data_IF_638373831625
#
_entry.id   IF_638373831625
#
_cell.length_a   1.000
_cell.length_b   1.000
_cell.length_c   1.000
_cell.angle_alpha   90.00
_cell.angle_beta   90.00
_cell.angle_gamma   90.00
#
_symmetry.space_group_name_H-M   'P 1'
#
loop_
_entity.id
_entity.type
_entity.pdbx_description
1 polymer ?
#
# COMPACT_ATOMS: atom_id res chain seq x y z
N UNK A 1 9.98 -15.55 -6.99
CA UNK A 1 10.06 -15.99 -8.55
C UNK A 1 11.31 -16.71 -8.07
N UNK A 2 11.63 -17.82 -8.45
CA UNK A 2 13.35 -18.71 -8.79
C UNK A 2 13.42 -18.80 -10.23
N UNK A 3 14.24 -18.65 -11.08
CA UNK A 3 15.03 -19.29 -12.07
C UNK A 3 14.32 -20.30 -12.51
N UNK A 4 13.98 -21.77 -11.60
CA UNK A 4 13.51 -22.86 -11.96
C UNK A 4 11.63 -22.80 -12.40
N UNK A 5 11.38 -21.79 -11.28
CA UNK A 5 9.48 -21.08 -11.68
C UNK A 5 9.49 -20.57 -13.01
N UNK A 6 10.44 -20.07 -12.94
CA UNK A 6 10.28 -19.18 -14.97
C UNK A 6 10.51 -19.76 -15.93
N UNK A 7 11.85 -21.15 -15.60
CA UNK A 7 11.56 -21.75 -16.81
C UNK A 7 10.51 -23.12 -16.54
N UNK A 8 9.60 -23.73 -16.01
CA UNK A 8 8.80 -24.32 -16.14
C UNK A 8 7.60 -23.61 -16.28
N UNK A 9 7.44 -22.35 -16.82
CA UNK A 9 6.39 -21.74 -17.60
C UNK A 9 6.28 -22.17 -19.07
N UNK A 10 5.37 -22.44 -19.54
CA UNK A 10 5.70 -22.94 -20.97
C UNK A 10 4.58 -21.94 -22.12
N UNK A 11 4.72 -22.17 -23.31
CA UNK A 11 3.80 -20.86 -23.88
C UNK A 11 2.52 -21.32 -23.74
N UNK A 12 2.08 -22.55 -23.69
CA UNK A 12 0.65 -23.32 -23.22
C UNK A 12 0.11 -22.69 -21.68
N UNK A 13 1.11 -22.77 -21.33
CA UNK A 13 0.20 -21.95 -19.83
C UNK A 13 0.27 -20.50 -19.67
N UNK A 14 0.74 -20.12 -20.77
CA UNK A 14 0.65 -18.43 -21.30
C UNK A 14 -0.64 -18.38 -21.77
N UNK A 15 -0.81 -19.17 -22.47
CA UNK A 15 -2.02 -19.39 -23.39
C UNK A 15 -3.43 -19.58 -22.22
N UNK A 16 -3.43 -20.46 -21.87
CA UNK A 16 -4.30 -21.13 -20.83
C UNK A 16 -4.58 -19.90 -19.86
N UNK A 17 -3.64 -19.52 -19.31
CA UNK A 17 -3.73 -18.66 -18.50
C UNK A 17 -4.68 -16.81 -19.75
N UNK A 18 -3.90 -16.71 -20.37
CA UNK A 18 -4.90 -15.47 -21.04
C UNK A 18 -6.35 -15.54 -21.22
N UNK A 19 -6.71 -16.97 -22.16
CA UNK A 19 -7.84 -17.58 -22.85
C UNK A 19 -9.00 -18.16 -21.20
N UNK A 20 -8.00 -17.59 -20.09
CA UNK A 20 -9.23 -18.11 -18.46
C UNK A 20 -9.58 -16.78 -18.06
N UNK A 21 -8.75 -15.74 -18.34
CA UNK A 21 -8.71 -14.52 -17.35
C UNK A 21 -8.89 -13.05 -18.32
N UNK A 22 -8.79 -13.26 -19.68
CA UNK A 22 -8.75 -11.78 -20.89
C UNK A 22 -10.43 -12.18 -21.03
N UNK A 23 -11.43 -12.16 -20.70
CA UNK A 23 -12.72 -12.12 -20.85
C UNK A 23 -13.69 -11.03 -20.69
N UNK A 24 -14.60 -11.04 -21.45
CA UNK A 24 -15.38 -9.38 -21.40
C UNK A 24 -15.90 -9.21 -19.99
N UNK A 25 -16.46 -10.68 -19.48
CA UNK A 25 -16.68 -10.16 -18.60
C UNK A 25 -16.19 -10.12 -16.77
N UNK A 26 -14.68 -10.22 -16.77
CA UNK A 26 -13.76 -9.90 -16.21
C UNK A 26 -12.84 -8.92 -16.32
N UNK A 27 -13.50 -7.88 -17.51
CA UNK A 27 -13.04 -6.77 -17.72
C UNK A 27 -13.29 -5.50 -17.74
N UNK A 28 -12.98 -4.49 -17.70
CA UNK A 28 -13.45 -3.20 -17.79
C UNK A 28 -12.79 -2.06 -18.90
N UNK A 29 -13.65 -1.49 -19.54
CA UNK A 29 -13.07 -0.64 -21.05
C UNK A 29 -13.75 0.73 -20.66
N UNK A 30 -13.17 1.47 -20.26
CA UNK A 30 -13.58 3.29 -20.00
C UNK A 30 -12.63 3.57 -20.80
N UNK A 31 -13.48 4.77 -21.69
CA UNK A 31 -12.97 5.78 -22.27
C UNK A 31 -13.38 7.37 -22.23
N UNK A 32 -11.99 8.11 -21.92
CA UNK A 32 -11.94 9.70 -22.03
C UNK A 32 -11.12 10.21 -22.85
N UNK A 33 -12.05 11.36 -23.35
CA UNK A 33 -11.09 11.93 -24.60
C UNK A 33 -12.72 12.86 -25.30
N UNK A 34 -12.09 13.38 -26.61
CA UNK A 34 -13.09 14.60 -27.29
C UNK A 34 -13.53 13.20 -27.97
N UNK A 35 -14.35 12.65 -27.45
CA UNK A 35 -15.41 11.89 -27.58
C UNK A 35 -17.08 11.98 -28.10
N UNK A 36 -17.93 11.35 -28.84
CA UNK A 36 -19.29 11.74 -28.63
C UNK A 36 -19.58 10.11 -28.57
N UNK A 37 -20.20 10.07 -27.56
CA UNK A 37 -21.22 8.23 -27.29
C UNK A 37 -21.58 7.95 -28.42
N UNK A 38 -22.09 8.18 -29.11
CA UNK A 38 -22.80 7.56 -30.91
C UNK A 38 -22.09 7.53 -31.20
N UNK A 39 -20.66 8.16 -31.48
CA UNK A 39 -19.77 7.94 -32.79
C UNK A 39 -18.77 7.09 -32.03
N UNK A 40 -18.40 6.52 -30.74
CA UNK A 40 -17.87 5.69 -30.27
C UNK A 40 -18.31 4.26 -30.38
N UNK A 41 -19.29 4.10 -29.79
CA UNK A 41 -20.63 3.02 -29.13
C UNK A 41 -19.90 1.88 -30.36
N UNK A 42 -20.66 2.37 -31.66
CA UNK A 42 -20.61 1.20 -32.72
C UNK A 42 -19.09 1.10 -32.71
N UNK A 43 -17.92 1.65 -33.10
CA UNK A 43 -16.78 1.16 -32.93
C UNK A 43 -16.40 -0.13 -31.82
N UNK A 44 -16.68 0.57 -30.79
CA UNK A 44 -16.43 -0.70 -29.54
C UNK A 44 -16.92 -1.78 -30.08
N UNK A 45 -18.66 -1.74 -30.66
CA UNK A 45 -19.12 -3.08 -30.40
C UNK A 45 -18.25 -3.34 -31.60
N UNK A 46 -18.24 -3.20 -33.02
CA UNK A 46 -17.52 -3.60 -33.84
C UNK A 46 -16.07 -4.32 -33.88
N UNK A 47 -15.44 -3.87 -32.38
CA UNK A 47 -14.13 -4.52 -32.34
C UNK A 47 -14.05 -5.51 -31.24
N UNK A 48 -15.24 -5.48 -30.27
CA UNK A 48 -15.31 -6.25 -29.41
C UNK A 48 -16.72 -6.95 -28.92
N UNK A 49 -17.74 -6.73 -29.66
CA UNK A 49 -18.75 -7.22 -29.98
C UNK A 49 -18.93 -8.53 -29.83
N UNK A 50 -17.87 -9.42 -30.72
CA UNK A 50 -17.63 -10.97 -30.98
C UNK A 50 -17.03 -11.25 -29.82
N UNK A 51 -16.40 -10.79 -28.97
CA UNK A 51 -15.44 -11.34 -27.74
C UNK A 51 -16.01 -12.45 -26.73
N UNK A 52 -16.27 -13.62 -26.59
CA UNK A 52 -17.31 -14.30 -25.94
C UNK A 52 -16.81 -13.94 -24.48
N UNK A 53 -17.99 -14.11 -24.04
CA UNK A 53 -18.10 -14.53 -22.50
C UNK A 53 -17.38 -15.68 -21.94
N UNK A 54 -16.33 -15.51 -20.88
CA UNK A 54 -15.67 -16.92 -20.56
C UNK A 54 -16.87 -17.21 -19.12
N UNK A 55 -16.05 -18.41 -18.48
CA UNK A 55 -16.77 -18.65 -17.39
C UNK A 55 -16.71 -17.66 -15.84
N UNK A 56 -17.36 -17.41 -15.10
CA UNK A 56 -17.46 -16.58 -13.99
C UNK A 56 -16.31 -16.72 -12.82
N UNK A 57 -15.21 -16.09 -12.63
CA UNK A 57 -14.05 -16.60 -11.87
C UNK A 57 -14.36 -16.14 -10.57
N UNK A 58 -14.66 -17.27 -9.74
CA UNK A 58 -14.75 -17.22 -8.55
C UNK A 58 -13.62 -17.12 -7.61
N UNK A 59 -13.20 -16.20 -7.34
CA UNK A 59 -11.93 -16.40 -6.56
C UNK A 59 -12.18 -16.55 -5.15
N UNK A 60 -11.78 -17.73 -4.21
CA UNK A 60 -11.91 -18.18 -3.00
C UNK A 60 -10.24 -17.68 -2.55
N UNK A 61 -10.41 -16.44 -1.79
CA UNK A 61 -8.80 -16.08 -1.45
C UNK A 61 -8.72 -16.83 -0.25
N UNK A 62 -7.64 -17.80 0.31
CA UNK A 62 -7.06 -17.87 1.32
C UNK A 62 -7.67 -17.07 2.83
N UNK A 63 -7.83 -17.47 3.71
CA UNK A 63 -8.17 -16.37 4.64
C UNK A 63 -6.72 -16.48 5.55
N UNK A 64 -6.30 -15.29 5.45
CA UNK A 64 -4.37 -14.75 5.94
C UNK A 64 -5.02 -14.40 7.13
N UNK A 65 -3.96 -14.39 8.31
CA UNK A 65 -3.93 -13.83 9.59
C UNK A 65 -2.96 -13.06 9.66
N UNK A 66 -3.11 -11.88 10.18
CA UNK A 66 -2.07 -11.12 10.82
C UNK A 66 -0.94 -11.95 11.91
N UNK A 67 0.23 -11.70 12.19
CA UNK A 67 0.96 -12.60 13.67
C UNK A 67 0.52 -11.98 14.99
N UNK A 68 1.08 -12.94 16.04
CA UNK A 68 0.48 -12.44 16.88
C UNK A 68 1.51 -11.93 18.13
N UNK A 69 2.73 -12.15 17.22
CA UNK A 69 4.27 -11.06 17.75
C UNK A 69 4.81 -10.66 16.77
N UNK A 70 5.85 -10.32 16.61
CA UNK A 70 6.56 -9.61 15.63
C UNK A 70 7.68 -10.07 15.78
N UNK A 71 7.81 -10.47 14.03
CA UNK A 71 8.14 -12.00 13.62
C UNK A 71 9.20 -10.84 12.01
N UNK A 72 10.72 -11.18 12.27
CA UNK A 72 11.61 -10.34 11.97
C UNK A 72 12.58 -11.74 11.20
N UNK A 73 12.07 -11.70 9.54
CA UNK A 73 12.78 -12.44 8.42
C UNK A 73 13.83 -11.94 7.41
N UNK A 74 15.12 -12.79 8.02
CA UNK A 74 16.15 -12.09 7.34
C UNK A 74 16.99 -12.99 5.80
N UNK A 75 16.89 -12.06 5.35
CA UNK A 75 17.44 -13.06 3.85
C UNK A 75 19.20 -12.25 3.35
N UNK A 76 19.46 -12.99 3.31
CA UNK A 76 21.57 -12.81 3.27
C UNK A 76 21.80 -12.45 2.09
N UNK A 77 22.24 -11.21 1.74
CA UNK A 77 22.31 -10.87 0.55
C UNK A 77 24.29 -10.30 0.70
N UNK A 78 25.24 -11.36 1.02
CA UNK A 78 26.46 -11.04 1.01
C UNK A 78 27.16 -9.54 0.01
N UNK A 79 26.37 -9.90 -0.93
CA UNK A 79 27.40 -8.82 -1.74
C UNK A 79 25.98 -7.53 -1.65
N UNK A 80 25.45 -7.14 -0.97
CA UNK A 80 24.38 -6.06 -0.49
C UNK A 80 25.19 -4.99 0.06
N UNK A 81 24.98 -3.31 -0.63
CA UNK A 81 26.00 -2.60 -0.25
C UNK A 81 25.20 -1.89 0.68
N UNK A 82 23.51 -2.04 0.55
CA UNK A 82 22.53 -1.24 1.50
C UNK A 82 21.75 -2.56 2.11
N UNK A 83 21.27 -1.93 3.45
CA UNK A 83 19.88 -2.94 3.37
C UNK A 83 18.67 -2.64 3.00
N UNK A 84 17.78 -3.51 2.75
CA UNK A 84 16.18 -3.47 2.63
C UNK A 84 15.46 -3.61 3.28
N UNK A 85 14.66 -2.73 3.88
CA UNK A 85 13.46 -3.26 5.00
C UNK A 85 12.47 -2.48 4.70
N UNK A 86 11.78 -3.70 5.07
CA UNK A 86 9.92 -3.64 4.76
C UNK A 86 9.57 -4.00 6.57
N UNK A 87 8.67 -3.27 7.07
CA UNK A 87 7.43 -3.46 7.93
C UNK A 87 6.28 -3.38 7.78
N UNK A 88 5.47 -4.24 8.07
CA UNK A 88 4.16 -4.14 7.69
C UNK A 88 3.26 -5.85 8.67
N UNK A 89 1.46 -4.94 7.95
CA UNK A 89 1.16 -6.14 8.57
C UNK A 89 -0.56 -5.78 7.50
N UNK A 90 -1.01 -6.64 7.51
CA UNK A 90 -2.44 -6.99 6.56
C UNK A 90 -3.69 -6.33 6.86
N UNK A 91 -4.48 -5.73 5.93
CA UNK A 91 -5.29 -4.92 7.11
C UNK A 91 -6.74 -5.54 6.00
N UNK A 92 -7.49 -5.75 7.00
CA UNK A 92 -9.05 -5.76 6.20
C UNK A 92 -9.80 -4.44 5.43
N UNK A 93 -9.45 -3.57 4.96
CA UNK A 93 -9.90 -2.53 4.49
C UNK A 93 -10.44 -2.55 3.11
N UNK A 94 -11.24 -1.93 2.61
CA UNK A 94 -11.52 -1.32 1.08
C UNK A 94 -11.81 0.32 0.64
N UNK A 95 -11.63 0.21 -0.33
CA UNK A 95 -12.27 1.52 -0.45
C UNK A 95 -13.94 2.37 0.22
N UNK A 96 -14.83 1.23 0.14
CA UNK A 96 -16.05 1.13 0.94
C UNK A 96 -15.82 1.38 1.95
N UNK A 97 -15.03 1.25 2.69
CA UNK A 97 -14.83 1.16 4.07
C UNK A 97 -15.13 2.69 4.96
N UNK A 98 -15.80 2.84 5.57
CA UNK A 98 -15.79 4.64 6.07
C UNK A 98 -14.48 4.89 7.00
N UNK A 99 -13.94 3.44 7.23
CA UNK A 99 -12.29 4.42 8.45
C UNK A 99 -11.02 4.92 7.02
N UNK A 100 -11.43 4.46 5.34
CA UNK A 100 -10.86 4.63 4.07
C UNK A 100 -9.67 6.36 4.35
N UNK A 101 -10.70 7.08 4.55
CA UNK A 101 -10.13 8.41 4.88
C UNK A 101 -9.30 8.72 5.75
N UNK A 102 -9.46 8.71 6.59
CA UNK A 102 -8.44 8.26 8.07
C UNK A 102 -7.74 8.17 8.17
N UNK A 103 -7.23 6.63 7.10
CA UNK A 103 -6.43 5.90 7.15
C UNK A 103 -5.33 6.35 6.17
N UNK A 104 -6.17 6.64 5.18
CA UNK A 104 -5.33 7.72 4.04
C UNK A 104 -4.26 8.69 4.46
N UNK A 105 -4.98 10.15 5.41
CA UNK A 105 -4.57 10.47 6.28
C UNK A 105 -3.66 10.58 7.30
N UNK A 106 -4.09 9.14 7.98
CA UNK A 106 -2.72 8.87 8.89
C UNK A 106 -1.16 8.20 8.11
N UNK A 107 -1.67 7.50 7.15
CA UNK A 107 -0.72 7.56 6.27
C UNK A 107 0.60 8.22 5.66
N UNK A 108 -0.32 9.38 5.25
CA UNK A 108 0.39 10.90 4.58
C UNK A 108 0.97 11.20 5.89
N UNK A 109 0.94 11.48 6.78
CA UNK A 109 1.49 12.23 8.34
C UNK A 109 2.62 11.09 8.57
N UNK A 110 2.41 9.45 8.69
CA UNK A 110 2.91 8.72 9.04
C UNK A 110 4.27 8.92 7.96
N UNK A 111 4.23 8.42 6.95
CA UNK A 111 5.43 8.44 6.20
C UNK A 111 4.90 8.57 4.34
N UNK A 112 3.80 9.00 4.07
CA UNK A 112 2.94 9.84 2.51
C UNK A 112 4.19 10.48 1.58
N UNK A 113 5.05 10.74 2.36
CA UNK A 113 6.21 12.11 1.79
C UNK A 113 6.99 12.40 2.44
N UNK A 114 8.32 13.47 1.89
CA UNK A 114 9.16 14.30 2.54
C UNK A 114 8.85 14.58 3.71
N UNK A 115 7.73 14.53 3.99
CA UNK A 115 7.09 15.60 5.10
C UNK A 115 6.48 14.56 6.34
N UNK A 116 6.35 13.50 6.10
CA UNK A 116 6.61 12.43 6.86
C UNK A 116 7.49 11.67 8.01
N UNK A 117 6.77 11.51 9.36
CA UNK A 117 6.99 11.35 10.10
C UNK A 117 8.23 10.13 10.01
N UNK A 118 8.29 9.45 9.87
CA UNK A 118 9.31 8.16 8.77
C UNK A 118 10.68 8.89 8.54
N UNK A 119 10.35 9.58 7.16
CA UNK A 119 11.40 10.67 6.53
C UNK A 119 11.97 11.62 7.41
N UNK A 120 11.47 12.42 7.99
CA UNK A 120 12.01 13.63 9.11
C UNK A 120 12.61 12.37 10.10
N UNK A 121 12.40 11.53 10.96
CA UNK A 121 13.38 11.11 11.89
C UNK A 121 14.12 10.13 11.04
N UNK A 122 14.09 9.12 9.91
CA UNK A 122 15.08 8.46 9.17
C UNK A 122 16.12 9.12 8.49
N UNK A 123 15.85 9.87 7.94
CA UNK A 123 16.65 10.83 7.22
C UNK A 123 17.08 11.96 7.78
N UNK A 124 16.60 13.29 7.89
CA UNK A 124 17.05 14.45 8.51
C UNK A 124 17.70 14.09 9.98
N UNK A 125 16.81 13.58 11.06
CA UNK A 125 17.26 13.59 12.14
C UNK A 125 18.36 12.31 12.06
N UNK A 126 18.10 10.99 11.76
CA UNK A 126 19.41 9.94 11.74
C UNK A 126 20.41 10.14 10.96
N UNK A 127 19.93 10.08 9.46
CA UNK A 127 20.76 10.74 8.25
C UNK A 127 20.99 8.47 8.19
N UNK A 128 20.30 7.44 8.47
CA UNK A 128 19.91 6.43 8.07
C UNK A 128 19.91 6.04 6.42
N UNK A 129 18.89 7.08 5.86
CA UNK A 129 18.72 6.48 4.93
C UNK A 129 18.54 8.07 3.51
N UNK A 130 18.32 7.88 2.38
CA UNK A 130 18.15 9.11 1.36
C UNK A 130 16.20 9.17 1.76
N UNK A 131 15.35 8.22 2.31
CA UNK A 131 13.99 8.51 2.54
C UNK A 131 13.85 7.17 3.28
N UNK A 132 12.77 7.38 4.17
CA UNK A 132 11.70 6.56 4.52
C UNK A 132 10.12 6.84 4.67
N UNK A 133 9.27 5.85 4.13
CA UNK A 133 8.18 5.91 3.62
C UNK A 133 7.09 4.87 3.86
N UNK A 134 5.84 5.24 3.39
CA UNK A 134 4.97 4.30 3.94
C UNK A 134 3.31 4.12 3.08
N UNK A 135 2.98 3.03 2.78
CA UNK A 135 1.71 2.76 1.92
C UNK A 135 0.92 1.85 2.84
N UNK A 136 -0.01 2.42 2.82
CA UNK A 136 -1.65 1.67 3.48
C UNK A 136 -2.68 1.21 1.88
N UNK A 137 -2.50 0.50 1.05
CA UNK A 137 -2.34 -0.25 -0.02
C UNK A 137 -4.37 -0.59 0.52
N UNK A 138 -5.44 -0.15 -0.54
CA UNK A 138 -6.63 -1.13 -0.23
C UNK A 138 -6.89 -1.48 -1.36
N UNK A 139 -7.35 -2.89 -1.88
CA UNK A 139 -7.45 -3.63 -2.71
C UNK A 139 -8.98 -4.22 -2.83
N UNK A 140 -9.74 -4.92 -3.78
CA UNK A 140 -10.77 -5.48 -3.64
C UNK A 140 -11.44 -6.55 -2.38
N UNK A 141 -9.89 -7.37 -2.37
CA UNK A 141 -10.06 -8.16 -1.06
C UNK A 141 -9.18 -8.21 -0.40
N UNK A 142 -7.95 -7.33 -0.07
CA UNK A 142 -7.62 -7.57 1.25
C UNK A 142 -6.95 -5.86 1.49
N UNK A 143 -6.13 -5.33 2.09
CA UNK A 143 -5.26 -3.93 2.70
C UNK A 143 -4.16 -4.69 2.88
N UNK A 144 -2.76 -3.86 3.06
CA UNK A 144 -1.92 -4.14 3.71
C UNK A 144 -1.31 -2.91 3.58
N UNK A 145 -0.41 -2.65 4.93
CA UNK A 145 0.66 -1.53 5.45
C UNK A 145 1.63 -1.91 5.09
N UNK A 146 2.59 -0.73 4.65
CA UNK A 146 4.16 -1.28 4.52
C UNK A 146 4.79 -0.13 4.59
N UNK A 147 6.05 0.21 5.93
CA UNK A 147 7.13 1.11 6.15
C UNK A 147 7.63 0.40 5.58
N UNK A 148 8.70 1.13 4.60
CA UNK A 148 10.23 0.98 4.13
C UNK A 148 11.49 1.84 4.21
N UNK A 149 12.36 1.36 4.27
CA UNK A 149 13.57 1.84 4.04
C UNK A 149 14.53 1.37 3.56
N UNK A 150 15.81 1.65 2.37
CA UNK A 150 17.07 1.59 1.95
C UNK A 150 18.21 2.09 3.12
N UNK A 151 18.75 1.36 4.21
CA UNK A 151 19.90 2.02 4.18
C UNK A 151 21.04 1.09 4.47
N UNK A 152 21.99 1.94 4.88
CA UNK A 152 23.66 1.21 5.43
C UNK A 152 23.46 0.15 5.96
N UNK A 153 24.19 -1.04 5.67
CA UNK A 153 24.27 -2.31 6.30
C UNK A 153 24.35 -2.13 8.16
N UNK A 154 25.41 -1.20 8.73
CA UNK A 154 25.54 -0.94 9.85
C UNK A 154 24.85 -0.28 10.94
N UNK A 155 23.48 0.20 10.53
CA UNK A 155 22.42 0.91 10.70
C UNK A 155 20.74 0.70 10.54
N UNK A 156 20.77 -1.06 10.14
CA UNK A 156 20.25 -1.85 9.65
C UNK A 156 18.82 -2.23 10.91
N UNK A 157 19.76 -2.20 12.16
CA UNK A 157 19.08 -2.92 13.41
C UNK A 157 18.38 -1.40 14.01
N UNK A 158 18.76 -0.45 14.04
CA UNK A 158 18.83 0.72 14.85
C UNK A 158 17.66 1.44 13.36
N UNK A 159 17.56 1.08 12.36
CA UNK A 159 16.28 1.69 11.39
C UNK A 159 15.12 1.01 11.40
N UNK A 160 14.99 -0.62 11.40
CA UNK A 160 13.91 -1.18 12.71
C UNK A 160 13.11 -0.67 13.48
N UNK A 161 14.05 -0.62 14.33
CA UNK A 161 13.49 0.00 16.02
C UNK A 161 12.88 1.34 15.68
N UNK A 162 13.38 2.25 14.99
CA UNK A 162 12.96 3.56 14.45
C UNK A 162 11.43 4.00 13.78
N UNK A 163 11.70 2.90 12.92
CA UNK A 163 10.64 2.19 11.54
C UNK A 163 9.27 1.72 12.77
N UNK A 164 9.58 0.80 13.89
CA UNK A 164 8.76 0.22 14.77
C UNK A 164 7.63 1.21 15.92
N UNK A 165 9.22 2.09 16.02
CA UNK A 165 8.79 3.27 17.11
C UNK A 165 7.85 4.23 16.87
N UNK A 166 8.29 4.78 15.22
CA UNK A 166 7.48 5.70 14.71
C UNK A 166 5.66 5.04 14.53
N UNK A 167 5.11 3.61 14.18
CA UNK A 167 4.05 3.02 13.99
C UNK A 167 3.44 2.82 15.23
N UNK A 168 4.67 2.53 16.08
CA UNK A 168 3.70 2.84 17.91
C UNK A 168 3.11 4.17 18.40
N UNK A 169 4.41 5.21 17.83
CA UNK A 169 3.80 6.82 18.61
C UNK A 169 2.42 6.84 17.33
N UNK A 170 2.15 6.67 16.29
CA UNK A 170 1.34 7.56 15.86
C UNK A 170 0.40 6.72 16.26
N UNK A 171 0.04 5.34 16.55
CA UNK A 171 -0.76 4.60 17.02
C UNK A 171 -1.34 5.13 18.91
N UNK A 172 -0.68 5.09 19.33
CA UNK A 172 -0.72 5.54 20.73
C UNK A 172 -1.04 6.89 21.24
N UNK A 173 -0.30 7.40 20.21
CA UNK A 173 -0.49 9.12 20.45
C UNK A 173 -1.52 9.85 19.63
N UNK A 174 -1.27 9.28 18.58
CA UNK A 174 -2.06 9.66 17.50
C UNK A 174 -1.35 10.93 16.48
N UNK A 175 -1.68 11.98 15.97
CA UNK A 175 -1.54 13.16 15.20
C UNK A 175 -2.23 14.63 15.62
N UNK A 176 -1.07 15.18 15.61
CA UNK A 176 -1.53 16.68 16.32
C UNK A 176 -2.69 17.35 15.00
N UNK A 177 -3.45 18.44 15.22
CA UNK A 177 -4.36 19.52 14.46
C UNK A 177 -3.62 19.98 13.50
N UNK A 178 -2.16 19.98 13.67
CA UNK A 178 -2.00 20.93 12.64
C UNK A 178 -1.05 19.61 11.72
N UNK A 179 -0.53 18.58 11.70
CA UNK A 179 -0.09 17.41 10.62
C UNK A 179 -1.20 17.31 10.15
N UNK A 180 -2.51 17.08 10.60
CA UNK A 180 -3.81 16.91 10.05
C UNK A 180 -4.40 17.88 8.90
N UNK A 181 -3.96 18.98 9.37
CA UNK A 181 -4.44 20.19 8.91
C UNK A 181 -3.65 20.30 6.64
N UNK A 182 -2.46 19.96 7.65
CA UNK A 182 -1.30 19.89 6.13
C UNK A 182 -1.47 18.68 5.59
N UNK A 183 -1.76 17.73 6.22
CA UNK A 183 -2.23 16.14 5.16
C UNK A 183 -3.19 16.44 4.69
N UNK A 184 -4.40 17.02 5.15
CA UNK A 184 -5.30 17.52 4.28
C UNK A 184 -5.63 18.18 2.95
N UNK A 185 -4.55 19.51 3.36
CA UNK A 185 -4.34 20.28 2.42
C UNK A 185 -3.94 19.23 1.49
N UNK A 186 -2.45 18.93 1.18
CA UNK A 186 -1.80 18.21 0.52
C UNK A 186 -2.49 17.17 -0.41
N UNK A 187 -3.33 16.64 0.24
CA UNK A 187 -4.23 15.85 -0.08
C UNK A 187 -5.34 16.60 -1.37
N UNK A 188 -6.08 17.37 -0.92
CA UNK A 188 -6.43 18.14 -1.74
C UNK A 188 -5.86 19.16 -3.03
N UNK A 189 -4.84 19.88 -2.87
CA UNK A 189 -3.66 20.08 -4.06
C UNK A 189 -3.50 18.83 -4.80
N UNK A 190 -3.21 17.82 -4.47
CA UNK A 190 -2.89 16.04 -5.79
C UNK A 190 -4.09 16.00 -6.19
N UNK A 191 -5.40 15.88 -5.58
CA UNK A 191 -6.53 15.39 -6.22
C UNK A 191 -7.02 16.42 -7.44
N UNK A 192 -6.91 17.97 -6.63
CA UNK A 192 -7.28 18.82 -8.30
C UNK A 192 -6.14 18.78 -8.94
N UNK A 193 -5.17 18.79 -8.94
CA UNK A 193 -3.91 18.21 -9.72
C UNK A 193 -4.14 17.25 -10.59
N UNK A 194 -4.77 16.05 -10.41
CA UNK A 194 -4.44 14.50 -10.74
C UNK A 194 -5.67 14.76 -11.74
N UNK A 195 -6.59 15.66 -11.30
CA UNK A 195 -7.94 15.59 -11.86
C UNK A 195 -7.82 16.38 -13.52
N UNK A 196 -6.92 16.79 -13.65
CA UNK A 196 -6.29 17.70 -14.94
C UNK A 196 -6.21 16.24 -16.23
N UNK A 197 -5.54 15.52 -15.45
CA UNK A 197 -5.01 14.35 -16.38
C UNK A 197 -6.35 13.50 -17.13
N UNK A 198 -6.74 13.31 -18.18
CA UNK A 198 -8.20 12.25 -18.49
C UNK A 198 -8.17 11.11 -17.85
N UNK A 199 -6.62 10.34 -18.00
CA UNK A 199 -6.31 9.01 -17.59
C UNK A 199 -6.88 9.14 -16.15
N UNK A 200 -6.78 9.93 -15.04
CA UNK A 200 -7.32 10.18 -13.53
C UNK A 200 -8.99 9.76 -13.86
N UNK A 201 -9.28 10.73 -14.67
CA UNK A 201 -11.08 10.54 -14.67
C UNK A 201 -11.61 9.39 -15.30
N UNK A 202 -10.74 8.75 -16.30
CA UNK A 202 -10.61 7.02 -16.65
C UNK A 202 -10.77 6.15 -15.68
N UNK A 203 -9.69 6.41 -14.62
CA UNK A 203 -9.48 5.81 -13.22
C UNK A 203 -10.73 5.83 -12.58
N UNK A 204 -11.56 7.22 -11.89
CA UNK A 204 -12.18 7.31 -11.01
C UNK A 204 -13.34 6.68 -11.83
N UNK A 205 -13.97 6.35 -12.71
CA UNK A 205 -14.99 5.48 -13.48
C UNK A 205 -14.38 3.79 -13.28
N UNK A 206 -13.64 3.77 -13.45
CA UNK A 206 -13.36 2.25 -13.47
C UNK A 206 -12.92 1.88 -12.16
N UNK A 207 -12.91 2.87 -10.92
CA UNK A 207 -12.72 1.92 -9.48
C UNK A 207 -14.14 2.43 -9.26
N UNK A 208 -15.30 3.14 -9.33
CA UNK A 208 -16.27 3.23 -8.98
C UNK A 208 -17.33 1.58 -9.39
N UNK A 209 -16.72 0.56 -10.50
CA UNK A 209 -17.14 -0.50 -10.58
C UNK A 209 -16.63 -1.27 -10.40
N UNK A 210 -15.07 -1.45 -10.02
CA UNK A 210 -14.48 -2.33 -9.86
C UNK A 210 -14.60 -2.42 -8.20
N UNK A 211 -14.51 -1.37 -7.52
CA UNK A 211 -14.67 -1.55 -6.27
C UNK A 211 -16.43 -1.16 -5.80
N UNK A 212 -16.88 -1.35 -6.21
CA UNK A 212 -18.60 -1.10 -6.16
C UNK A 212 -18.82 0.07 -5.01
N UNK A 213 -17.91 0.97 -5.66
CA UNK A 213 -17.99 2.58 -5.01
C UNK A 213 -19.54 2.84 -5.46
N UNK A 214 -20.49 3.74 -4.11
CA UNK A 214 -21.61 4.73 -4.35
C UNK A 214 -21.06 5.95 -5.96
N UNK A 215 -21.70 5.87 -6.68
CA UNK A 215 -21.82 6.53 -7.85
C UNK A 215 -21.01 8.53 -8.08
N UNK A 216 -21.47 8.54 -6.53
CA UNK A 216 -21.04 10.06 -6.25
C UNK A 216 -19.88 10.18 -5.58
N UNK A 217 -19.25 8.88 -4.96
CA UNK A 217 -18.00 8.70 -4.11
C UNK A 217 -16.84 9.53 -4.41
N UNK A 218 -16.51 10.14 -5.99
CA UNK A 218 -15.69 11.06 -6.30
C UNK A 218 -16.07 12.70 -6.38
N UNK A 219 -17.62 12.45 -6.10
CA UNK A 219 -18.05 14.10 -5.71
C UNK A 219 -17.54 14.32 -4.43
N UNK A 220 -18.10 13.65 -3.56
CA UNK A 220 -17.87 13.70 -2.22
C UNK A 220 -16.69 13.38 -1.33
N UNK A 221 -15.56 13.47 -2.42
CA UNK A 221 -14.54 12.69 -2.05
C UNK A 221 -13.85 13.83 -1.08
N UNK A 222 -14.04 14.97 -1.68
CA UNK A 222 -12.69 16.32 -0.53
C UNK A 222 -13.07 16.25 0.84
N UNK A 223 -14.90 16.52 0.36
CA UNK A 223 -15.51 16.69 1.49
C UNK A 223 -15.51 15.84 2.61
N UNK A 224 -15.04 14.18 2.43
CA UNK A 224 -14.59 12.57 3.26
C UNK A 224 -13.60 13.18 4.02
N UNK A 225 -12.31 13.68 3.39
CA UNK A 225 -11.46 14.16 3.81
C UNK A 225 -11.15 15.26 4.49
N UNK A 226 -12.29 16.42 4.15
CA UNK A 226 -12.22 18.09 5.20
C UNK A 226 -12.84 17.40 6.46
N UNK A 227 -13.62 16.20 6.40
CA UNK A 227 -14.61 15.53 7.25
C UNK A 227 -13.63 15.02 8.86
N UNK A 228 -12.71 14.05 8.06
CA UNK A 228 -11.96 13.41 9.05
C UNK A 228 -11.33 14.41 10.64
N UNK A 229 -11.91 14.09 11.82
CA UNK A 229 -10.89 14.29 12.68
C UNK A 229 -9.19 13.96 13.14
N UNK A 230 -9.09 14.18 14.04
CA UNK A 230 -7.15 13.56 14.90
C UNK A 230 -8.17 12.49 15.66
N UNK A 231 -8.77 12.11 16.27
CA UNK A 231 -9.60 11.41 16.91
C UNK A 231 -10.06 10.19 15.83
N UNK A 232 -10.83 10.38 14.55
CA UNK A 232 -10.62 9.50 13.78
C UNK A 232 -9.36 8.90 13.12
N UNK A 233 -8.78 10.20 13.43
CA UNK A 233 -7.00 9.33 12.50
C UNK A 233 -6.49 8.50 14.02
N UNK A 234 -6.47 8.94 15.07
CA UNK A 234 -6.44 7.68 15.93
C UNK A 234 -6.56 6.33 16.15
N UNK A 235 -8.11 6.62 16.08
CA UNK A 235 -8.79 5.20 15.85
C UNK A 235 -8.33 4.64 15.28
N UNK A 236 -8.59 4.81 14.08
CA UNK A 236 -8.14 3.89 12.05
C UNK A 236 -6.85 3.76 12.55
N UNK A 237 -5.66 4.35 12.91
CA UNK A 237 -4.31 3.87 13.28
C UNK A 237 -4.25 2.76 13.97
N UNK A 238 -4.72 3.02 14.99
CA UNK A 238 -4.73 1.91 16.00
C UNK A 238 -5.75 0.42 15.87
N UNK A 239 -6.51 0.72 14.87
CA UNK A 239 -7.18 -0.74 14.57
C UNK A 239 -6.31 -1.30 13.64
N UNK A 240 -5.54 -0.26 12.46
CA UNK A 240 -5.31 -0.97 11.53
C UNK A 240 -3.66 -1.05 11.24
N UNK A 241 -3.03 -0.21 11.98
CA UNK A 241 -1.45 -0.41 12.09
C UNK A 241 -1.16 -1.27 13.62
N UNK A 242 -0.79 -2.79 13.41
CA UNK A 242 -0.91 -3.44 14.05
C UNK A 242 0.88 -3.52 14.75
N UNK A 243 1.05 -2.51 15.56
CA UNK A 243 2.76 -1.95 16.21
C UNK A 243 2.59 -3.01 16.49
N UNK A 244 2.22 -4.22 17.65
CA UNK A 244 2.72 -5.27 18.17
C UNK A 244 3.05 -6.65 17.49
N UNK A 245 2.40 -6.60 16.04
CA UNK A 245 1.79 -7.58 15.30
C UNK A 245 2.32 -7.61 13.95
N UNK A 246 3.71 -6.77 13.76
CA UNK A 246 4.40 -6.30 12.34
C UNK A 246 5.26 -7.44 11.68
N UNK A 247 5.65 -7.96 10.60
CA UNK A 247 6.27 -8.63 9.99
C UNK A 247 7.04 -7.32 9.68
N UNK A 248 8.44 -7.90 9.96
CA UNK A 248 9.83 -7.36 9.61
C UNK A 248 10.35 -7.85 8.26
N UNK A 249 10.83 -7.59 7.58
CA UNK A 249 11.85 -8.33 6.11
C UNK A 249 13.08 -7.69 5.89
N UNK A 250 14.11 -7.90 6.62
CA UNK A 250 15.48 -7.75 5.74
C UNK A 250 16.05 -8.51 5.14
N UNK A 251 16.63 -7.14 3.93
CA UNK A 251 17.55 -8.00 3.07
C UNK A 251 18.94 -6.89 3.14
N UNK A 252 20.03 -7.66 3.12
CA UNK A 252 21.11 -7.31 3.60
C UNK A 252 22.24 -8.16 3.55
N UNK A 253 23.66 -7.56 3.58
CA UNK A 253 24.50 -8.44 4.11
C UNK A 253 24.76 -8.68 5.48
N UNK A 254 24.08 -10.00 5.78
CA UNK A 254 24.17 -10.99 6.91
C UNK A 254 25.61 -10.74 7.74
N UNK A 255 26.70 -10.79 7.49
CA UNK A 255 27.63 -10.60 8.59
C UNK A 255 28.06 -9.15 8.60
N UNK A 256 27.29 -8.30 8.42
CA UNK A 256 27.83 -6.56 8.56
C UNK A 256 25.94 -6.79 9.56
N UNK A 257 25.34 -7.30 9.61
CA UNK A 257 24.10 -6.83 10.46
C UNK A 257 23.35 -7.95 11.62
N UNK A 258 23.68 -9.29 11.17
CA UNK A 258 23.53 -10.35 12.47
C UNK A 258 23.61 -10.37 13.81
N UNK A 259 24.48 -9.88 14.11
CA UNK A 259 25.52 -9.62 15.72
C UNK A 259 24.87 -8.69 16.46
N UNK A 260 24.43 -7.36 15.46
CA UNK A 260 23.67 -6.15 16.62
C UNK A 260 21.81 -6.87 16.10
N UNK A 261 21.38 -7.57 15.30
CA UNK A 261 19.80 -7.99 15.05
C UNK A 261 19.85 -9.16 15.95
N UNK A 262 20.56 -9.92 16.68
CA UNK A 262 20.47 -10.90 17.62
C UNK A 262 20.87 -10.56 18.98
N UNK A 263 20.93 -8.94 19.12
CA UNK A 263 21.01 -8.28 20.57
C UNK A 263 19.74 -8.20 20.99
N UNK A 264 19.42 -7.43 19.66
CA UNK A 264 18.10 -6.52 19.99
C UNK A 264 17.04 -7.56 20.05
N UNK A 265 16.69 -8.41 19.24
CA UNK A 265 15.57 -9.55 19.72
C UNK A 265 15.93 -9.99 20.99
N UNK A 266 16.98 -10.70 21.41
CA UNK A 266 17.27 -11.36 22.54
C UNK A 266 16.97 -10.01 24.00
N UNK A 267 16.84 -8.94 23.62
CA UNK A 267 16.86 -7.70 24.91
C UNK A 267 15.16 -7.74 24.81
N UNK A 268 15.13 -7.75 24.13
CA UNK A 268 12.57 -7.45 23.79
C UNK A 268 12.65 -8.69 24.47
N UNK A 269 12.70 -10.39 24.24
CA UNK A 269 12.24 -11.39 24.26
C UNK A 269 12.24 -11.74 26.05
N UNK A 270 13.27 -10.77 26.38
CA UNK A 270 13.70 -11.08 28.32
C UNK A 270 12.77 -9.69 28.83
N UNK A 271 12.44 -8.69 28.44
CA UNK A 271 11.78 -7.73 29.32
C UNK A 271 9.93 -7.66 28.95
N UNK A 272 10.04 -9.37 28.90
CA UNK A 272 8.06 -9.32 29.18
C UNK A 272 8.07 -10.43 30.35
#
# INVERSE_FOLDING_TARGET
ETEESLNNISLKDVQNYYKKYAIPNNSFLTIVGDVKYEEIKPLIESLFGKWKKGKELNYKLPQTNNLDNIEINFVDMPNAVQSEIYVGNLMDISMTNPDFFALKLGNQILGGGASGRLFTNLREDKGFTYGSYSSASTSRYTGSFTASASVRNEVTDSAVTEIIKEIKLITEEGVTEEELSSAKEKYVGSFIMSTEQPSTIAGFATNIDKFNLPSDFYETYLENFQSVTVDDVKRVLNKYLLGDNLRVMVVGKGQDILTSFILIVVQRLNTN
#
